data_IF_442378700703
#
_entry.id   IF_442378700703
#
_cell.length_a   1.000
_cell.length_b   1.000
_cell.length_c   1.000
_cell.angle_alpha   90.00
_cell.angle_beta   90.00
_cell.angle_gamma   90.00
#
_symmetry.space_group_name_H-M   'P 1'
#
loop_
_entity.id
_entity.type
_entity.pdbx_description
1 polymer ?
#
# COMPACT_ATOMS: atom_id res chain seq x y z
N UNK A 1 -16.10 -8.10 -2.97
CA UNK A 1 -15.60 -6.88 -2.12
C UNK A 1 -16.76 -5.69 -2.75
N UNK A 2 -18.06 -5.44 -2.21
CA UNK A 2 -18.77 -4.70 -2.34
C UNK A 2 -18.23 -3.25 -2.30
N UNK A 3 -17.70 -3.07 -0.97
CA UNK A 3 -17.02 -1.71 -0.66
C UNK A 3 -15.90 -0.90 -1.02
N UNK A 4 -16.44 -1.50 -2.42
CA UNK A 4 -14.96 -0.89 -3.00
C UNK A 4 -13.41 -0.73 -2.69
N UNK A 5 -12.65 0.19 -2.91
CA UNK A 5 -11.06 -0.03 -2.56
C UNK A 5 -10.52 0.92 -1.55
N UNK A 6 -9.50 1.25 -0.99
CA UNK A 6 -8.89 1.88 -0.17
C UNK A 6 -8.69 3.21 -0.84
N UNK A 7 -7.82 2.93 -2.03
CA UNK A 7 -7.48 4.28 -3.43
C UNK A 7 -9.19 4.95 -3.42
N UNK A 8 -10.42 4.40 -3.44
CA UNK A 8 -11.57 5.29 -3.62
C UNK A 8 -11.71 6.00 -2.38
N UNK A 9 -11.88 5.00 -0.96
CA UNK A 9 -12.29 5.79 -0.17
C UNK A 9 -10.94 7.08 0.22
N UNK A 10 -9.87 6.87 0.19
CA UNK A 10 -8.62 7.30 0.67
C UNK A 10 -8.52 8.93 -0.15
N UNK A 11 -8.52 8.62 -1.66
CA UNK A 11 -8.00 9.87 -2.68
C UNK A 11 -9.33 10.23 -3.34
N UNK A 12 -10.56 9.10 -3.64
CA UNK A 12 -11.66 9.91 -4.26
C UNK A 12 -12.88 9.87 -3.12
N UNK A 13 -12.54 9.70 -2.61
CA UNK A 13 -13.66 10.38 -1.08
C UNK A 13 -14.78 11.43 -2.17
N UNK A 14 -15.57 11.17 -1.67
CA UNK A 14 -17.04 12.01 -2.30
C UNK A 14 -17.12 12.92 -1.30
N UNK A 15 -18.06 12.65 0.17
CA UNK A 15 -18.57 13.62 0.92
C UNK A 15 -17.29 14.11 2.10
N UNK A 16 -16.76 12.81 2.61
CA UNK A 16 -15.51 13.38 3.61
C UNK A 16 -14.55 12.57 3.59
N UNK A 17 -13.37 13.35 4.06
CA UNK A 17 -11.95 12.35 3.93
C UNK A 17 -12.35 11.05 4.98
N UNK A 18 -11.12 10.09 4.81
CA UNK A 18 -11.44 8.69 5.74
C UNK A 18 -11.22 9.24 7.19
N UNK A 19 -11.56 8.73 7.75
CA UNK A 19 -11.50 9.08 9.20
C UNK A 19 -10.43 8.69 9.43
N UNK A 20 -9.42 9.02 10.68
CA UNK A 20 -8.12 9.01 11.51
C UNK A 20 -7.95 7.14 11.92
N UNK A 21 -9.27 7.11 12.59
CA UNK A 21 -9.40 5.72 12.93
C UNK A 21 -9.61 4.49 12.24
N UNK A 22 -9.91 4.69 11.07
CA UNK A 22 -10.23 4.14 9.95
C UNK A 22 -8.93 3.44 9.25
N UNK A 23 -8.32 4.79 8.55
CA UNK A 23 -6.69 4.91 8.93
C UNK A 23 -5.22 3.71 9.13
N UNK A 24 -5.74 4.16 10.80
CA UNK A 24 -4.95 2.84 11.71
C UNK A 24 -5.72 1.71 11.51
N UNK A 25 -6.70 1.18 11.39
CA UNK A 25 -7.50 0.15 11.14
C UNK A 25 -7.05 -0.30 9.91
N UNK A 26 -7.28 -0.01 9.07
CA UNK A 26 -6.08 -0.50 7.59
C UNK A 26 -4.71 -0.63 7.55
N UNK A 27 -4.47 0.23 8.64
CA UNK A 27 -2.64 -0.32 8.96
C UNK A 27 -2.75 -1.14 9.60
N UNK A 28 -3.20 -1.53 10.92
CA UNK A 28 -3.42 -2.89 11.33
C UNK A 28 -3.65 -4.18 10.46
N UNK A 29 -4.63 -4.24 10.20
CA UNK A 29 -5.45 -5.43 9.23
C UNK A 29 -4.47 -5.72 8.16
N UNK A 30 -3.41 -5.10 7.79
CA UNK A 30 -3.07 -4.98 6.72
C UNK A 30 -1.62 -5.42 6.97
N UNK A 31 -0.88 -5.18 8.35
CA UNK A 31 0.00 -5.80 8.94
C UNK A 31 -0.29 -7.07 9.35
N UNK A 32 -1.19 -7.60 10.35
CA UNK A 32 -2.03 -8.84 10.05
C UNK A 32 -2.05 -9.85 9.26
N UNK A 33 -2.41 -9.12 7.68
CA UNK A 33 -2.76 -10.14 6.64
C UNK A 33 -0.97 -10.37 6.30
N UNK A 34 -0.20 -9.45 6.14
CA UNK A 34 1.08 -10.10 5.83
C UNK A 34 1.84 -10.49 7.24
N UNK A 35 1.61 -10.63 8.04
CA UNK A 35 1.96 -11.65 8.37
C UNK A 35 1.37 -12.91 8.44
N UNK A 36 0.47 -13.15 8.93
CA UNK A 36 -0.03 -14.48 8.39
C UNK A 36 0.02 -14.64 7.11
N UNK A 37 0.35 -14.32 5.99
CA UNK A 37 1.04 -14.71 4.69
C UNK A 37 2.44 -14.99 4.64
N UNK A 38 3.25 -14.16 5.27
CA UNK A 38 4.62 -15.06 5.69
C UNK A 38 4.30 -16.70 6.63
N UNK A 39 3.49 -16.26 7.12
CA UNK A 39 3.31 -17.62 7.96
C UNK A 39 2.90 -18.68 7.59
N UNK A 40 2.59 -18.58 6.45
CA UNK A 40 1.89 -19.28 5.36
C UNK A 40 3.27 -19.64 4.09
N UNK A 41 3.90 -19.05 4.43
CA UNK A 41 5.20 -19.38 3.40
C UNK A 41 4.76 -18.57 2.30
N UNK A 42 4.18 -17.41 2.52
CA UNK A 42 3.49 -16.82 1.33
C UNK A 42 4.14 -15.44 1.59
N UNK A 43 5.68 -15.14 2.01
CA UNK A 43 6.29 -13.70 2.00
C UNK A 43 6.50 -13.26 0.83
N UNK A 44 6.12 -12.93 -0.31
CA UNK A 44 6.31 -12.35 -1.62
C UNK A 44 4.22 -11.99 -1.74
N UNK A 45 4.58 -10.15 -1.73
CA UNK A 45 3.01 -9.70 -2.63
C UNK A 45 3.71 -9.22 -3.67
N UNK A 46 3.21 -8.63 -4.83
CA UNK A 46 3.26 -8.02 -5.61
C UNK A 46 2.20 -7.00 -5.71
N UNK A 47 3.12 -5.94 -6.49
CA UNK A 47 2.11 -4.65 -6.77
C UNK A 47 1.50 -4.21 -5.25
N UNK A 48 1.50 -4.31 -4.24
CA UNK A 48 0.88 -3.91 -2.72
C UNK A 48 0.84 -2.23 -3.02
N UNK A 49 -0.40 -1.59 -2.64
CA UNK A 49 -0.78 -0.57 -3.32
C UNK A 49 -2.21 -0.36 -2.75
N UNK A 50 -2.80 1.14 -2.68
CA UNK A 50 -4.33 1.12 -1.76
C UNK A 50 -5.22 0.76 -2.86
N UNK A 51 -5.27 0.02 -3.84
CA UNK A 51 -6.38 -0.79 -5.06
C UNK A 51 -6.10 -1.91 -5.01
N UNK A 52 -4.90 -2.37 -3.79
CA UNK A 52 -4.97 -3.83 -3.40
C UNK A 52 -5.63 -3.86 -1.88
N UNK A 53 -6.01 -3.06 -1.06
CA UNK A 53 -6.86 -3.30 0.07
C UNK A 53 -8.47 -2.89 -0.14
N UNK A 54 -9.29 -3.54 0.29
CA UNK A 54 -10.92 -3.87 -0.11
C UNK A 54 -11.41 -4.12 1.14
N UNK A 55 -12.50 -3.44 0.76
CA UNK A 55 -13.52 -3.43 2.26
C UNK A 55 -14.38 -4.14 1.79
N UNK A 56 -14.74 -5.15 2.85
CA UNK A 56 -15.62 -6.49 2.65
C UNK A 56 -16.95 -5.90 2.93
N UNK A 57 -18.38 -6.59 2.93
CA UNK A 57 -19.79 -6.40 3.45
C UNK A 57 -19.83 -5.70 4.47
N UNK A 58 -19.20 -5.86 5.40
CA UNK A 58 -18.68 -5.21 7.14
C UNK A 58 -17.90 -4.21 6.95
N UNK A 59 -17.42 -3.76 6.14
CA UNK A 59 -16.28 -2.54 5.87
C UNK A 59 -15.18 -2.98 6.86
N UNK A 60 -14.75 -3.69 7.04
CA UNK A 60 -13.65 -4.28 7.45
C UNK A 60 -12.36 -4.42 6.43
N UNK A 61 -11.09 -3.67 6.30
CA UNK A 61 -9.97 -3.42 5.11
C UNK A 61 -9.65 -5.11 5.23
N UNK A 62 -9.46 -5.79 3.97
CA UNK A 62 -9.12 -6.71 3.85
C UNK A 62 -7.84 -6.52 2.41
N UNK A 63 -6.77 -7.33 2.59
CA UNK A 63 -5.91 -7.37 1.61
C UNK A 63 -5.93 -8.36 0.59
N UNK A 64 -5.79 -7.78 -0.39
CA UNK A 64 -6.45 -8.95 -1.49
C UNK A 64 -5.69 -10.17 -2.08
N UNK A 65 -6.35 -11.40 -2.40
CA UNK A 65 -5.21 -12.46 -2.58
C UNK A 65 -4.21 -12.57 -4.60
N UNK A 66 -5.53 -11.49 -4.88
CA UNK A 66 -4.39 -11.29 -6.44
C UNK A 66 -2.94 -11.04 -6.36
N UNK A 67 -2.70 -10.06 -5.37
CA UNK A 67 -0.95 -9.90 -4.81
C UNK A 67 -0.03 -11.05 -4.76
N UNK A 68 -0.63 -12.11 -4.04
CA UNK A 68 0.25 -13.24 -3.89
C UNK A 68 0.32 -14.20 -5.24
N UNK A 69 -0.03 -13.81 -6.22
CA UNK A 69 0.53 -14.54 -7.07
C UNK A 69 1.15 -13.80 -8.38
N UNK A 70 1.76 -14.67 -9.31
CA UNK A 70 2.73 -13.48 -9.96
C UNK A 70 1.91 -13.32 -10.94
N UNK A 71 1.79 -12.28 -11.28
CA UNK A 71 0.91 -11.36 -12.52
C UNK A 71 1.50 -11.52 -13.85
N UNK A 72 2.44 -12.31 -14.13
CA UNK A 72 3.30 -12.68 -15.74
C UNK A 72 4.56 -13.85 -15.21
N UNK A 73 4.62 -15.30 -16.02
CA UNK A 73 5.88 -15.45 -16.41
C UNK A 73 7.45 -14.91 -16.37
N UNK A 74 7.19 -13.62 -16.88
CA UNK A 74 7.77 -13.23 -17.64
C UNK A 74 8.77 -11.86 -16.67
N UNK A 75 8.10 -12.10 -14.98
CA UNK A 75 9.11 -11.57 -13.94
C UNK A 75 8.49 -10.01 -13.58
N UNK A 76 7.67 -9.56 -14.08
CA UNK A 76 7.20 -8.11 -14.29
C UNK A 76 6.38 -8.32 -13.34
N UNK A 77 6.20 -7.91 -11.84
CA UNK A 77 5.28 -8.17 -10.96
C UNK A 77 5.34 -6.73 -9.98
N UNK A 78 5.69 -5.45 -10.61
CA UNK A 78 5.15 -4.31 -10.30
C UNK A 78 4.47 -3.47 -11.58
N UNK A 79 3.06 -3.20 -11.54
CA UNK A 79 2.37 -2.56 -12.67
C UNK A 79 2.44 -1.09 -12.27
N UNK A 80 2.44 -0.60 -10.68
CA UNK A 80 2.77 0.28 -9.79
C UNK A 80 3.99 1.77 -11.10
N UNK A 81 4.08 2.63 -10.87
CA UNK A 81 4.99 3.66 -11.20
C UNK A 81 6.17 3.07 -10.98
N UNK A 82 7.17 3.29 -11.52
CA UNK A 82 8.72 3.17 -10.93
C UNK A 82 9.10 3.63 -9.76
N UNK A 83 8.25 4.96 -9.68
CA UNK A 83 8.61 6.03 -8.48
C UNK A 83 8.66 5.52 -6.85
N UNK A 84 6.97 4.53 -7.37
CA UNK A 84 6.81 3.97 -5.90
C UNK A 84 7.30 2.27 -5.26
N UNK A 85 8.50 2.08 -6.65
CA UNK A 85 8.81 0.76 -6.72
C UNK A 85 10.30 0.77 -5.67
N UNK A 86 10.35 -0.61 -4.94
CA UNK A 86 11.79 -0.64 -4.06
C UNK A 86 12.71 -0.48 -5.03
N UNK A 87 13.72 0.08 -4.88
CA UNK A 87 15.02 0.13 -5.13
C UNK A 87 15.64 -1.08 -5.55
N UNK A 88 15.39 -1.90 -4.86
CA UNK A 88 16.75 -3.30 -4.86
C UNK A 88 15.79 -4.21 -6.02
N UNK A 89 14.28 -3.73 -6.34
CA UNK A 89 13.48 -4.59 -7.35
C UNK A 89 13.61 -3.64 -8.56
N UNK A 90 14.22 -2.40 -8.87
CA UNK A 90 14.67 -1.90 -10.10
C UNK A 90 16.22 -2.14 -10.48
N UNK A 91 16.99 -2.79 -9.79
CA UNK A 91 18.40 -3.46 -10.26
C UNK A 91 18.00 -5.03 -10.50
N UNK A 92 17.69 -5.36 -9.44
CA UNK A 92 17.28 -7.34 -9.48
C UNK A 92 16.17 -7.60 -10.46
N UNK A 93 15.17 -6.79 -10.58
CA UNK A 93 13.67 -7.26 -11.31
C UNK A 93 13.05 -8.59 -10.29
N UNK A 94 13.51 -8.58 -8.96
CA UNK A 94 12.46 -9.28 -8.19
C UNK A 94 12.07 -8.94 -6.48
N UNK A 95 10.96 -9.39 -6.34
CA UNK A 95 10.19 -9.09 -5.17
C UNK A 95 11.20 -9.84 -4.12
N UNK A 96 11.73 -9.05 -3.23
CA UNK A 96 11.76 -10.06 -2.11
C UNK A 96 10.75 -9.42 -0.66
N UNK A 97 10.85 -10.45 0.66
CA UNK A 97 9.99 -9.98 1.98
C UNK A 97 10.34 -8.23 1.54
N UNK A 98 11.57 -8.07 1.81
CA UNK A 98 11.48 -6.64 2.06
C UNK A 98 10.90 -5.73 1.07
N UNK A 99 10.83 -5.66 0.18
CA UNK A 99 10.35 -4.98 -0.70
C UNK A 99 8.87 -5.05 -0.45
N UNK A 100 8.24 -5.63 -0.06
CA UNK A 100 6.77 -5.74 0.21
C UNK A 100 6.98 -5.24 1.34
N UNK A 101 7.77 -4.87 1.97
CA UNK A 101 7.85 -3.69 3.61
C UNK A 101 7.77 -2.86 3.27
N UNK A 102 9.20 -2.39 2.51
CA UNK A 102 8.85 -1.39 1.30
C UNK A 102 7.54 -0.48 0.94
N UNK A 103 6.86 -1.21 0.48
CA UNK A 103 5.20 -0.92 -0.41
C UNK A 103 4.41 -0.62 1.02
N UNK A 104 5.13 -1.40 1.79
CA UNK A 104 3.93 -1.51 3.21
C UNK A 104 4.14 0.48 3.72
N UNK A 105 5.49 0.96 3.89
CA UNK A 105 5.98 2.15 4.00
C UNK A 105 4.73 3.20 3.26
N UNK A 106 4.85 3.20 2.29
CA UNK A 106 4.49 4.02 0.79
C UNK A 106 3.10 3.79 0.83
N UNK A 107 2.06 3.10 1.65
CA UNK A 107 0.93 2.90 1.98
C UNK A 107 0.72 3.68 3.58
N UNK A 108 1.60 3.46 4.28
CA UNK A 108 1.72 4.44 5.53
C UNK A 108 1.88 5.72 5.10
N UNK A 109 2.45 5.85 3.91
CA UNK A 109 2.14 8.02 3.32
C UNK A 109 1.09 7.98 3.05
N UNK A 110 0.59 7.05 1.99
CA UNK A 110 -0.75 7.41 1.57
C UNK A 110 -1.70 7.62 2.66
N UNK A 111 -1.61 6.74 3.58
CA UNK A 111 -2.50 7.05 5.40
C UNK A 111 -2.24 7.91 5.41
N UNK A 112 -1.15 8.72 5.56
CA UNK A 112 -1.00 9.90 6.79
C UNK A 112 -1.36 11.54 5.61
N UNK A 113 -1.02 10.98 4.16
CA UNK A 113 -1.02 12.39 3.23
C UNK A 113 -2.93 11.87 2.72
N UNK A 114 -3.11 11.16 2.51
CA UNK A 114 -3.93 11.13 2.10
C UNK A 114 -4.10 11.14 0.13
N UNK A 115 -3.18 11.12 0.11
CA UNK A 115 -2.51 11.32 -0.88
C UNK A 115 -1.64 10.02 -1.48
N UNK A 116 -1.54 10.00 -3.11
CA UNK A 116 -0.37 9.01 -3.25
C UNK A 116 0.88 9.40 -3.99
N UNK A 117 1.82 10.20 -2.74
CA UNK A 117 2.91 10.47 -2.55
C UNK A 117 4.23 9.73 -3.15
N UNK A 118 5.02 10.05 -4.32
CA UNK A 118 5.89 8.85 -4.37
C UNK A 118 7.18 9.34 -3.14
N UNK A 119 7.96 8.39 -2.13
CA UNK A 119 8.52 8.45 -1.33
C UNK A 119 9.64 9.42 -1.42
N UNK A 120 10.23 9.63 -2.45
CA UNK A 120 11.44 10.44 -2.83
C UNK A 120 10.84 12.42 -2.60
N UNK A 121 9.29 12.32 -2.77
CA UNK A 121 9.03 13.76 -2.69
C UNK A 121 8.57 13.99 -1.45
N UNK A 122 8.74 13.10 -0.29
CA UNK A 122 8.40 12.87 1.26
C UNK A 122 9.22 14.33 1.98
N UNK A 123 10.13 13.92 1.68
CA UNK A 123 11.75 15.45 2.24
C UNK A 123 11.11 17.02 1.72
N UNK A 124 10.53 16.83 1.09
CA UNK A 124 9.76 18.13 0.75
C UNK A 124 8.45 18.81 1.19
N UNK A 125 7.64 17.83 2.37
CA UNK A 125 6.92 18.39 2.89
C UNK A 125 7.10 18.68 4.27
N UNK A 126 8.02 18.21 4.92
CA UNK A 126 9.02 18.40 6.06
C UNK A 126 9.82 19.48 6.73
N UNK A 127 10.25 20.45 5.52
CA UNK A 127 10.62 21.37 5.49
C UNK A 127 9.65 22.69 5.12
N UNK A 128 8.33 22.27 4.75
CA UNK A 128 6.94 23.44 4.77
C UNK A 128 6.04 23.11 5.80
N UNK A 129 6.41 22.34 6.71
CA UNK A 129 5.75 22.04 8.04
C UNK A 129 6.14 22.74 8.81
N UNK A 130 7.73 22.32 8.72
CA UNK A 130 9.05 23.19 10.09
C UNK A 130 8.62 24.92 9.88
N UNK A 131 8.39 25.32 8.65
CA UNK A 131 8.18 26.95 8.38
C UNK A 131 6.89 27.94 9.20
N UNK A 132 5.98 26.94 9.45
CA UNK A 132 4.43 27.58 10.01
C UNK A 132 4.47 26.95 11.38
N UNK A 133 5.31 26.98 12.35
CA UNK A 133 5.33 26.94 13.49
C UNK A 133 6.78 27.57 14.19
#
# INVERSE_FOLDING_TARGET
MPNETLAKHLFHWEAQPMKWVMRLRVALHLAEALEYCTSKGRALYHDLNAYRIVFDDEGNPRLSCFGLMKNSRDGKSYSTNLAFTPPEYLRTGRVTPESVMYSFGTLLLDLLSGKHIPPSHVSILGTTLMQQT
#
